data_IF_086488878281
#
_entry.id   IF_086488878281
#
_cell.length_a   1.000
_cell.length_b   1.000
_cell.length_c   1.000
_cell.angle_alpha   90.00
_cell.angle_beta   90.00
_cell.angle_gamma   90.00
#
_symmetry.space_group_name_H-M   'P 1'
#
loop_
_entity.id
_entity.type
_entity.pdbx_description
1 polymer ?
#
# COMPACT_ATOMS: atom_id res chain seq x y z
N UNK A 1 9.45 5.73 8.36
CA UNK A 1 8.77 6.74 7.50
C UNK A 1 8.32 7.61 7.69
N UNK A 2 7.93 9.04 7.20
CA UNK A 2 7.01 10.33 8.05
C UNK A 2 5.61 9.58 7.28
N UNK A 3 4.67 10.00 8.11
CA UNK A 3 3.27 9.51 7.60
C UNK A 3 2.30 11.12 6.70
N UNK A 4 2.34 11.33 5.79
CA UNK A 4 1.65 12.40 5.28
C UNK A 4 0.00 11.80 5.02
N UNK A 5 -0.97 13.32 5.14
CA UNK A 5 -2.31 13.15 4.85
C UNK A 5 -2.60 12.47 3.77
N UNK A 6 -3.25 11.26 3.77
CA UNK A 6 -3.53 10.70 2.33
C UNK A 6 -4.94 10.61 2.24
N UNK A 7 -5.43 10.76 1.46
CA UNK A 7 -7.28 10.30 1.21
C UNK A 7 -7.17 9.33 0.89
N UNK A 8 -8.40 8.61 1.19
CA UNK A 8 -8.92 7.01 1.20
C UNK A 8 -8.88 7.07 -0.36
N UNK A 9 -8.03 6.54 -1.00
CA UNK A 9 -8.62 6.10 -2.42
C UNK A 9 -8.07 4.19 -2.06
N UNK A 10 -9.38 3.68 -3.00
CA UNK A 10 -8.99 2.69 -3.81
C UNK A 10 -8.89 2.30 -5.17
N UNK A 11 -7.76 1.48 -5.55
CA UNK A 11 -7.02 1.75 -6.87
C UNK A 11 -7.97 0.69 -7.65
N UNK A 12 -8.00 0.83 -9.00
CA UNK A 12 -8.75 -0.29 -9.66
C UNK A 12 -7.43 -1.61 -10.09
N UNK A 13 -6.56 -1.35 -9.86
CA UNK A 13 -5.83 -3.06 -10.01
C UNK A 13 -5.90 -3.32 -8.83
N UNK A 14 -6.36 -3.11 -8.15
CA UNK A 14 -6.70 -3.73 -6.46
C UNK A 14 -8.38 -4.47 -6.39
N UNK A 15 -9.13 -4.09 -7.18
CA UNK A 15 -10.21 -4.68 -7.54
C UNK A 15 -10.36 -5.93 -8.65
N UNK A 16 -9.50 -6.28 -8.90
CA UNK A 16 -9.57 -7.69 -9.70
C UNK A 16 -9.05 -8.73 -9.09
N UNK A 17 -9.76 -9.09 -7.67
CA UNK A 17 -10.12 -10.10 -7.32
C UNK A 17 -11.42 -10.17 -6.76
N UNK A 18 -12.67 -9.67 -7.61
CA UNK A 18 -14.21 -8.80 -7.55
C UNK A 18 -14.91 -10.27 -6.27
N UNK A 19 -14.31 -11.61 -6.65
CA UNK A 19 -15.37 -12.41 -6.50
C UNK A 19 -14.50 -13.15 -4.59
N UNK A 20 -13.70 -12.40 -4.22
CA UNK A 20 -12.54 -12.98 -2.96
C UNK A 20 -12.21 -12.50 -1.95
N UNK A 21 -12.23 -11.38 -1.53
CA UNK A 21 -11.94 -10.36 -0.32
C UNK A 21 -10.60 -10.35 0.25
N UNK A 22 -9.82 -10.66 -1.19
CA UNK A 22 -8.03 -11.31 -0.74
C UNK A 22 -7.35 -10.74 -1.29
N UNK A 23 -7.20 -9.34 -1.14
CA UNK A 23 -6.10 -8.28 -0.74
C UNK A 23 -6.71 -7.21 0.17
N UNK A 24 -5.35 -6.74 0.90
CA UNK A 24 -5.26 -5.71 2.10
C UNK A 24 -4.80 -4.19 1.05
N UNK A 25 -6.07 -3.63 1.04
CA UNK A 25 -5.67 -2.33 0.19
C UNK A 25 -4.82 -1.44 0.30
N UNK A 26 -4.11 -0.78 -0.33
CA UNK A 26 -2.80 0.01 -0.09
C UNK A 26 -2.61 1.29 0.49
N UNK A 27 -4.07 1.61 0.79
CA UNK A 27 -4.26 2.99 1.72
C UNK A 27 -4.39 2.39 3.12
N UNK A 28 -4.38 0.80 3.01
CA UNK A 28 -4.75 0.36 4.61
C UNK A 28 -3.14 -0.13 4.88
N UNK A 29 -2.65 -0.46 3.63
CA UNK A 29 -1.49 -1.35 4.09
C UNK A 29 -0.09 -0.05 4.49
N UNK A 30 -0.49 0.95 4.09
CA UNK A 30 0.07 2.44 3.98
C UNK A 30 0.19 3.00 5.62
N UNK A 31 -1.06 2.67 5.82
CA UNK A 31 -1.60 2.80 7.42
C UNK A 31 -0.86 2.17 8.37
N UNK A 32 -0.63 0.74 7.87
CA UNK A 32 0.02 -0.13 8.64
C UNK A 32 1.15 0.15 8.87
N UNK A 33 1.89 0.15 7.66
CA UNK A 33 3.05 0.56 8.08
C UNK A 33 3.52 2.24 8.63
N UNK A 34 2.58 2.97 8.39
CA UNK A 34 2.46 4.09 9.57
C UNK A 34 2.47 3.46 10.42
N UNK A 35 1.53 2.96 11.37
CA UNK A 35 0.99 2.07 12.91
C UNK A 35 2.14 1.32 13.46
N UNK A 36 3.10 1.18 12.05
CA UNK A 36 4.19 -0.06 12.52
C UNK A 36 3.22 -1.54 13.27
N UNK A 37 2.43 -2.16 12.38
CA UNK A 37 1.89 -3.23 12.34
C UNK A 37 1.55 -4.11 11.47
N UNK A 38 2.10 -5.18 11.46
CA UNK A 38 2.19 -6.47 10.50
C UNK A 38 0.52 -7.01 10.66
N UNK A 39 -0.37 -6.66 10.07
CA UNK A 39 -1.69 -7.37 9.55
C UNK A 39 -1.10 -8.61 8.72
N UNK A 40 -1.77 -9.56 8.70
CA UNK A 40 -1.76 -10.20 7.79
C UNK A 40 -3.04 -10.69 6.93
N UNK A 41 -3.02 -11.37 5.81
CA UNK A 41 -4.25 -11.47 5.38
C UNK A 41 -5.55 -12.32 5.79
N UNK A 42 -5.37 -13.69 6.52
CA UNK A 42 -6.16 -14.47 7.56
C UNK A 42 -6.84 -13.95 8.38
N UNK A 43 -5.94 -12.31 8.92
CA UNK A 43 -6.80 -11.89 10.18
C UNK A 43 -7.45 -10.58 9.18
N UNK A 44 -6.77 -9.91 8.48
CA UNK A 44 -7.71 -9.02 7.20
C UNK A 44 -8.94 -9.38 7.25
N UNK A 45 -9.26 -10.58 6.36
CA UNK A 45 -10.58 -11.51 6.00
C UNK A 45 -11.66 -11.73 7.25
N UNK A 46 -10.96 -12.04 8.46
CA UNK A 46 -11.65 -11.74 9.41
C UNK A 46 -12.44 -10.58 10.19
N UNK A 47 -12.16 -9.56 9.44
CA UNK A 47 -12.56 -8.40 10.21
C UNK A 47 -13.82 -8.04 9.29
N UNK A 48 -14.80 -7.44 9.58
CA UNK A 48 -16.48 -6.96 9.04
C UNK A 48 -16.00 -6.05 8.19
N UNK A 49 -17.18 -5.85 7.31
CA UNK A 49 -16.80 -4.59 5.63
C UNK A 49 -16.63 -3.24 6.99
N UNK A 50 -17.03 -3.30 7.71
CA UNK A 50 -17.20 -1.95 8.39
C UNK A 50 -16.07 -1.47 8.93
N UNK A 51 -15.84 -2.78 9.78
CA UNK A 51 -14.32 -2.39 10.30
C UNK A 51 -13.03 -2.01 9.65
N UNK A 52 -13.21 -2.66 8.11
CA UNK A 52 -12.21 -2.74 6.94
C UNK A 52 -12.29 -1.05 6.29
N UNK A 53 -13.51 -0.81 5.97
CA UNK A 53 -14.18 0.73 5.85
C UNK A 53 -13.36 1.58 7.07
N UNK A 54 -13.59 1.13 8.48
CA UNK A 54 -13.09 2.73 9.28
C UNK A 54 -11.50 2.03 9.13
N UNK A 55 -10.93 0.99 8.91
CA UNK A 55 -9.57 0.96 8.98
C UNK A 55 -8.65 1.85 7.18
N UNK A 56 -10.10 1.78 6.78
CA UNK A 56 -9.42 2.72 5.28
C UNK A 56 -10.04 4.00 5.36
N UNK A 57 -10.72 4.63 6.23
CA UNK A 57 -10.71 6.32 6.52
C UNK A 57 -10.46 6.42 8.02
N UNK A 58 -9.82 6.34 8.93
CA UNK A 58 -9.65 6.43 10.20
C UNK A 58 -7.99 7.43 10.15
N UNK A 59 -7.73 8.54 10.08
CA UNK A 59 -6.76 9.49 10.01
C UNK A 59 -5.32 8.45 10.41
N UNK A 60 -4.22 8.89 9.68
CA UNK A 60 -3.14 7.99 10.09
C UNK A 60 -1.67 8.80 10.16
N UNK A 61 -1.93 10.42 10.00
CA UNK A 61 -0.78 10.86 9.91
C UNK A 61 -0.01 11.52 11.01
N UNK A 62 -0.48 12.05 12.01
CA UNK A 62 -0.10 12.47 13.33
C UNK A 62 0.39 11.55 14.29
N UNK A 63 1.11 11.89 15.17
CA UNK A 63 1.13 10.82 16.54
C UNK A 63 0.29 10.66 17.27
N UNK A 64 -0.93 11.42 17.56
CA UNK A 64 -2.01 10.97 18.53
C UNK A 64 -3.29 10.06 17.01
N UNK A 65 -3.42 10.21 15.88
CA UNK A 65 -3.85 9.67 15.33
C UNK A 65 -3.17 8.22 14.79
N UNK A 66 -2.04 7.97 14.65
CA UNK A 66 -1.23 6.78 14.53
C UNK A 66 -1.35 6.07 15.69
N UNK A 67 -1.48 6.13 16.69
CA UNK A 67 -1.84 5.61 18.15
C UNK A 67 -3.22 5.34 18.21
N UNK A 68 -4.10 6.18 17.87
CA UNK A 68 -5.82 5.52 17.32
C UNK A 68 -5.77 4.47 17.42
N UNK A 69 -5.43 4.64 15.77
CA UNK A 69 -5.32 3.29 14.76
C UNK A 69 -4.66 2.45 15.14
N UNK A 70 -3.69 2.46 15.92
CA UNK A 70 -2.61 1.17 16.53
C UNK A 70 -3.87 0.94 16.91
N UNK A 71 -4.14 1.36 18.26
CA UNK A 71 -5.03 0.89 19.40
C UNK A 71 -6.49 -0.01 18.80
N UNK A 72 -6.97 0.87 17.56
CA UNK A 72 -8.16 0.26 16.94
C UNK A 72 -8.05 -1.13 16.89
N UNK A 73 -6.82 -0.89 15.52
CA UNK A 73 -6.34 -2.32 14.86
C UNK A 73 -6.27 -3.46 16.03
N UNK A 74 -5.17 -2.65 17.06
CA UNK A 74 -4.70 -4.56 17.84
C UNK A 74 -6.63 -4.73 18.44
N UNK A 75 -7.25 -3.81 18.80
CA UNK A 75 -8.61 -4.62 19.88
C UNK A 75 -9.53 -5.59 18.84
N UNK A 76 -9.35 -4.76 17.36
CA UNK A 76 -10.38 -5.92 16.36
C UNK A 76 -9.79 -7.14 16.15
N UNK A 77 -8.17 -7.26 16.24
CA UNK A 77 -7.57 -8.25 15.20
C UNK A 77 -7.62 -9.30 17.09
N UNK A 78 -7.62 -8.61 18.16
CA UNK A 78 -8.13 -9.45 19.38
C UNK A 78 -9.39 -9.78 19.55
N UNK A 79 -10.27 -9.16 19.40
CA UNK A 79 -11.85 -9.51 19.13
C UNK A 79 -12.08 -10.87 17.98
N UNK A 80 -11.53 -10.63 16.87
CA UNK A 80 -12.04 -11.19 15.61
C UNK A 80 -11.03 -12.59 15.27
N UNK A 81 -10.27 -12.22 15.55
CA UNK A 81 -9.05 -13.55 15.80
C UNK A 81 -8.20 -14.20 17.02
N UNK A 82 -8.53 -13.97 18.25
CA UNK A 82 -8.42 -14.24 19.33
C UNK A 82 -6.80 -13.73 19.53
N UNK A 83 -6.26 -13.26 18.86
CA UNK A 83 -4.16 -13.25 18.76
C UNK A 83 -4.49 -11.58 18.98
N UNK A 84 -3.09 -11.46 19.54
CA UNK A 84 -2.02 -10.13 19.54
C UNK A 84 -1.78 -9.93 18.12
N UNK A 85 -1.44 -8.82 17.35
CA UNK A 85 -1.12 -8.13 16.12
C UNK A 85 0.52 -8.34 16.38
N UNK A 86 0.88 -8.52 15.32
CA UNK A 86 2.78 -8.64 15.52
C UNK A 86 3.18 -6.80 15.20
N UNK A 87 4.23 -6.57 15.23
CA UNK A 87 4.81 -5.12 15.00
C UNK A 87 5.87 -5.42 13.89
N UNK A 88 5.58 -4.71 12.93
CA UNK A 88 6.10 -4.33 11.70
C UNK A 88 7.69 -3.86 12.03
N UNK A 89 9.03 -4.61 11.81
CA UNK A 89 10.04 -3.89 11.43
C UNK A 89 9.84 -2.64 10.52
N UNK A 90 10.67 -1.70 11.15
CA UNK A 90 11.18 -0.26 10.57
C UNK A 90 11.51 -0.48 9.09
N UNK A 91 10.32 0.14 8.13
CA UNK A 91 10.11 0.30 6.61
C UNK A 91 10.98 1.34 6.50
N UNK A 92 12.14 1.25 5.27
CA UNK A 92 12.27 1.85 4.47
C UNK A 92 12.10 2.51 3.58
N UNK A 93 11.68 3.80 3.71
CA UNK A 93 10.16 4.01 3.00
C UNK A 93 10.84 5.15 2.00
N UNK A 94 11.36 4.34 0.61
CA UNK A 94 12.09 4.68 -0.86
C UNK A 94 11.11 5.65 -1.67
N UNK A 95 10.00 5.10 -1.05
CA UNK A 95 8.37 6.08 -1.65
C UNK A 95 8.70 7.58 -1.64
N UNK A 96 9.18 7.74 -0.47
CA UNK A 96 9.45 9.36 -0.37
C UNK A 96 10.56 10.46 -0.74
N UNK A 97 11.79 9.09 -1.60
CA UNK A 97 12.77 9.51 -2.28
C UNK A 97 11.96 10.51 -3.41
N UNK A 98 12.98 11.46 -3.89
CA UNK A 98 12.12 12.48 -4.65
C UNK A 98 13.72 12.69 -5.79
N UNK A 99 14.60 12.66 -5.32
CA UNK A 99 16.02 12.60 -6.29
C UNK A 99 16.14 11.89 -7.21
N UNK A 100 15.93 10.25 -6.78
CA UNK A 100 15.64 9.17 -8.07
C UNK A 100 14.21 8.05 -7.95
N UNK A 101 14.41 7.78 -8.71
CA UNK A 101 13.33 6.05 -9.21
C UNK A 101 14.37 5.36 -8.38
N UNK A 102 13.19 4.37 -7.69
CA UNK A 102 13.92 3.83 -6.91
C UNK A 102 14.32 2.46 -8.21
N UNK A 103 15.66 1.18 -7.74
CA UNK A 103 15.85 0.83 -8.66
C UNK A 103 14.87 -0.57 -8.87
N UNK A 104 14.42 -0.75 -7.25
CA UNK A 104 13.27 -2.00 -7.70
C UNK A 104 11.88 -1.71 -8.52
N UNK A 105 11.71 0.10 -8.44
CA UNK A 105 10.75 0.07 -9.64
C UNK A 105 11.21 0.30 -10.88
N UNK A 106 12.52 0.56 -11.56
CA UNK A 106 12.92 0.38 -12.81
C UNK A 106 13.19 -1.10 -12.84
N UNK A 107 13.90 -2.17 -11.91
CA UNK A 107 14.19 -3.14 -12.25
C UNK A 107 12.30 -3.98 -12.34
N UNK A 108 11.46 -3.40 -11.45
CA UNK A 108 10.25 -4.41 -12.19
C UNK A 108 9.54 -3.87 -13.28
N UNK A 109 9.64 -2.73 -13.78
CA UNK A 109 9.08 -1.63 -15.01
C UNK A 109 9.70 -2.85 -16.14
N UNK A 110 11.14 -3.21 -16.45
CA UNK A 110 11.79 -4.05 -17.20
C UNK A 110 11.39 -5.47 -16.88
N UNK A 111 11.26 -5.85 -15.57
CA UNK A 111 10.71 -7.42 -15.62
C UNK A 111 9.13 -7.87 -16.37
N UNK A 112 8.24 -6.74 -16.56
CA UNK A 112 7.20 -6.53 -16.95
C UNK A 112 7.01 -6.01 -18.56
N UNK A 113 8.55 -5.52 -19.15
CA UNK A 113 8.65 -4.97 -19.84
C UNK A 113 7.97 -3.48 -20.29
N UNK A 114 7.77 -2.71 -19.02
CA UNK A 114 7.21 -1.61 -19.07
C UNK A 114 8.38 -0.73 -19.32
N UNK A 115 8.54 0.46 -20.12
CA UNK A 115 9.49 1.25 -20.36
C UNK A 115 9.75 2.11 -18.61
N UNK A 116 11.16 1.92 -18.37
CA UNK A 116 11.59 2.72 -17.26
C UNK A 116 10.94 4.13 -17.15
N UNK A 117 10.50 4.47 -16.09
CA UNK A 117 10.26 5.43 -15.49
C UNK A 117 11.09 6.84 -15.57
N UNK A 118 10.93 7.29 -16.01
CA UNK A 118 11.30 8.89 -15.86
C UNK A 118 11.64 9.29 -14.53
N UNK A 119 12.57 10.33 -13.73
CA UNK A 119 12.25 10.90 -12.40
C UNK A 119 10.98 12.43 -12.82
N UNK A 120 10.87 12.48 -14.06
CA UNK A 120 9.01 13.80 -13.85
C UNK A 120 8.27 13.03 -13.71
N UNK A 121 7.93 11.22 -14.23
CA UNK A 121 6.92 10.74 -14.03
C UNK A 121 7.11 10.36 -12.01
N UNK A 122 8.13 9.95 -11.98
CA UNK A 122 7.96 9.82 -10.29
C UNK A 122 7.74 10.52 -8.85
N UNK A 123 8.91 11.94 -9.63
CA UNK A 123 8.14 13.13 -8.69
C UNK A 123 6.08 12.98 -8.94
N UNK A 124 5.91 13.46 -10.13
CA UNK A 124 4.65 13.52 -10.52
C UNK A 124 3.47 12.86 -10.21
N UNK A 125 3.58 11.73 -9.48
CA UNK A 125 2.83 10.72 -8.52
C UNK A 125 2.48 11.00 -6.79
N UNK A 126 1.57 10.99 -6.72
CA UNK A 126 1.25 10.80 -5.09
C UNK A 126 2.06 9.87 -4.74
N UNK A 127 1.73 10.16 -2.84
CA UNK A 127 2.57 9.34 -2.15
C UNK A 127 1.91 7.79 -2.31
N UNK A 128 1.04 7.96 -2.07
CA UNK A 128 -0.25 6.50 -2.11
C UNK A 128 0.57 5.77 -3.67
N UNK A 129 0.58 6.85 -4.34
CA UNK A 129 0.69 5.98 -5.71
C UNK A 129 2.49 5.71 -5.84
N UNK A 130 3.38 6.42 -5.33
CA UNK A 130 4.46 6.03 -5.37
C UNK A 130 4.62 5.15 -3.91
N UNK A 131 4.03 4.81 -2.91
CA UNK A 131 4.17 2.98 -2.26
C UNK A 131 3.29 2.28 -2.79
N UNK A 132 2.60 2.51 -3.42
CA UNK A 132 1.82 1.50 -4.34
C UNK A 132 2.87 0.58 -5.22
N UNK A 133 3.28 1.63 -6.20
CA UNK A 133 4.52 0.87 -6.84
C UNK A 133 5.74 -0.06 -6.13
N UNK A 134 5.90 0.53 -5.21
CA UNK A 134 7.06 0.04 -4.23
C UNK A 134 6.91 -0.97 -3.72
N UNK A 135 5.45 -1.22 -2.86
CA UNK A 135 4.77 -2.41 -2.44
C UNK A 135 4.49 -3.66 -3.68
N UNK A 136 4.04 -3.27 -4.36
CA UNK A 136 3.70 -4.17 -6.01
C UNK A 136 5.88 -4.74 -6.40
N UNK A 137 6.95 -4.39 -6.11
CA UNK A 137 7.98 -4.35 -6.41
C UNK A 137 8.20 -5.64 -5.94
N UNK A 138 8.03 -5.48 -4.60
CA UNK A 138 7.98 -6.49 -3.37
C UNK A 138 7.20 -7.31 -3.12
N UNK A 139 5.89 -7.35 -3.98
CA UNK A 139 5.37 -8.34 -3.29
C UNK A 139 5.14 -9.83 -4.45
N UNK A 140 5.68 -10.99 -4.30
CA UNK A 140 5.83 -12.04 -4.98
C UNK A 140 4.44 -12.36 -5.93
N UNK A 141 3.23 -12.32 -5.46
CA UNK A 141 1.96 -12.90 -5.58
C UNK A 141 1.56 -11.61 -6.73
N UNK A 142 1.88 -10.75 -6.19
CA UNK A 142 0.54 -9.48 -6.43
C UNK A 142 1.49 -8.46 -7.17
N UNK A 143 2.74 -8.38 -7.99
CA UNK A 143 3.56 -8.17 -8.70
C UNK A 143 2.84 -7.54 -9.72
N UNK A 144 1.97 -8.95 -10.19
CA UNK A 144 1.59 -9.00 -11.76
C UNK A 144 0.50 -7.55 -11.83
N UNK A 145 0.03 -7.17 -10.59
CA UNK A 145 -0.75 -5.85 -11.03
C UNK A 145 0.25 -4.61 -11.06
N UNK A 146 1.47 -4.32 -11.53
CA UNK A 146 2.21 -3.44 -11.38
C UNK A 146 2.27 -3.03 -12.82
N UNK A 147 1.95 -3.32 -13.90
CA UNK A 147 1.60 -3.14 -15.15
C UNK A 147 0.11 -2.20 -15.45
N UNK A 148 -0.65 -2.41 -14.26
CA UNK A 148 -2.04 -1.86 -14.13
C UNK A 148 -1.95 -0.77 -13.32
N UNK A 149 -1.01 -0.94 -12.63
CA UNK A 149 -0.57 0.42 -11.79
C UNK A 149 -0.59 1.54 -12.27
N UNK A 150 0.96 1.64 -13.49
CA UNK A 150 1.10 2.31 -14.03
C UNK A 150 0.53 3.02 -15.16
N UNK A 151 -0.63 2.22 -15.58
CA UNK A 151 -1.56 2.60 -16.89
C UNK A 151 -2.48 3.24 -15.89
N UNK A 152 -3.09 3.04 -14.69
CA UNK A 152 -4.03 3.47 -14.02
C UNK A 152 -3.19 4.85 -13.28
N UNK A 153 -1.97 4.87 -13.54
CA UNK A 153 -1.52 6.47 -13.02
C UNK A 153 -1.09 7.38 -14.19
N UNK A 154 -1.14 6.82 -15.29
CA UNK A 154 -0.89 7.42 -16.38
C UNK A 154 0.27 7.48 -16.82
N UNK A 155 1.68 6.59 -16.21
CA UNK A 155 2.90 7.01 -17.02
C UNK A 155 2.61 5.54 -18.08
N UNK A 156 2.20 6.48 -19.50
CA UNK A 156 2.62 5.91 -20.75
C UNK A 156 3.36 4.32 -20.94
N UNK A 157 2.99 3.25 -21.23
CA UNK A 157 3.74 2.11 -21.88
C UNK A 157 4.03 2.66 -23.05
N UNK A 158 4.81 3.62 -23.91
CA UNK A 158 4.57 3.24 -25.37
C UNK A 158 6.20 2.27 -24.92
N UNK A 159 6.15 0.88 -25.34
CA UNK A 159 7.21 0.73 -25.90
C UNK A 159 7.55 1.26 -27.48
N UNK A 160 8.39 1.70 -27.88
CA UNK A 160 8.90 1.77 -29.08
C UNK A 160 9.26 0.48 -29.90
#
# INVERSE_FOLDING_TARGET
MKPQAVNPVYFAFENDFVDTFRCIPMIVRYKLDACGIKLKLPEWVKLQVDEKRELANRPCYTAPEIEQYRQYLIHRVAERCQKTVTDLPPVEATWDLLGEVPGEVQEKALEFSCAPLTLRQWIGLDVLQRFALIKLCRSGHEGKNFPRALNEFGIENRSL
#
